data_IF_457291305922
#
_entry.id   IF_457291305922
#
_cell.length_a   1.000
_cell.length_b   1.000
_cell.length_c   1.000
_cell.angle_alpha   90.00
_cell.angle_beta   90.00
_cell.angle_gamma   90.00
#
_symmetry.space_group_name_H-M   'P 1'
#
loop_
_entity.id
_entity.type
_entity.pdbx_description
1 polymer ?
#
# COMPACT_ATOMS: atom_id res chain seq x y z
N UNK A 1 59.02 -9.97 -6.13
CA UNK A 1 57.65 -9.46 -6.73
C UNK A 1 56.31 -10.60 -6.28
N UNK A 2 55.60 -10.37 -5.49
CA UNK A 2 54.60 -11.21 -5.20
C UNK A 2 52.76 -10.26 -5.57
N UNK A 3 52.69 -10.47 -6.76
CA UNK A 3 51.67 -9.67 -7.02
C UNK A 3 49.97 -11.22 -6.52
N UNK A 4 49.56 -10.84 -5.69
CA UNK A 4 48.49 -11.17 -5.06
C UNK A 4 47.17 -11.33 -5.78
N UNK A 5 46.94 -12.53 -6.30
CA UNK A 5 44.97 -13.15 -6.84
C UNK A 5 44.61 -12.45 -5.86
N UNK A 6 43.36 -11.35 -6.17
CA UNK A 6 42.38 -11.42 -5.20
C UNK A 6 41.13 -12.13 -5.67
N UNK A 7 40.67 -13.72 -4.47
CA UNK A 7 39.30 -13.67 -4.85
C UNK A 7 37.82 -13.04 -4.41
N UNK A 8 37.43 -13.11 -5.40
CA UNK A 8 35.72 -13.31 -5.08
C UNK A 8 35.40 -12.38 -4.55
N UNK A 9 34.33 -11.40 -4.32
CA UNK A 9 33.56 -11.08 -3.68
C UNK A 9 32.22 -10.95 -4.37
N UNK A 10 31.47 -12.24 -4.26
CA UNK A 10 30.02 -11.40 -4.52
C UNK A 10 29.22 -11.37 -3.62
N UNK A 11 29.16 -9.90 -3.63
CA UNK A 11 28.08 -10.07 -2.47
C UNK A 11 26.51 -9.99 -3.19
N UNK A 12 26.39 -10.74 -2.19
CA UNK A 12 24.84 -11.56 -1.85
C UNK A 12 23.76 -10.21 -1.76
N UNK A 13 23.34 -9.51 -3.06
CA UNK A 13 22.09 -8.77 -3.74
C UNK A 13 20.96 -9.29 -3.08
N UNK A 14 20.43 -9.02 -1.73
CA UNK A 14 19.54 -9.60 -0.84
C UNK A 14 18.45 -8.60 -1.68
N UNK A 15 18.27 -9.55 -2.21
CA UNK A 15 16.51 -9.36 -3.02
C UNK A 15 15.84 -9.47 -1.65
N UNK A 16 15.67 -8.72 -1.04
CA UNK A 16 14.59 -8.48 -0.11
C UNK A 16 13.60 -7.89 -0.73
N UNK A 17 12.35 -8.96 -1.10
CA UNK A 17 11.28 -8.67 -1.92
C UNK A 17 10.01 -7.63 -1.00
N UNK A 18 10.44 -6.48 -0.81
CA UNK A 18 9.89 -5.16 -0.56
C UNK A 18 8.84 -5.46 -1.18
N UNK A 19 7.83 -6.04 -0.79
CA UNK A 19 6.47 -6.24 -0.90
C UNK A 19 6.06 -4.63 0.06
N UNK A 20 6.39 -3.65 -0.53
CA UNK A 20 5.66 -2.59 -0.11
C UNK A 20 4.03 -2.53 -0.61
N UNK A 21 3.54 -2.90 0.80
CA UNK A 21 2.28 -2.38 0.62
C UNK A 21 2.00 -1.23 0.31
N UNK A 22 1.36 -0.76 -1.02
CA UNK A 22 1.07 0.48 -1.30
C UNK A 22 0.23 1.25 -0.43
N UNK A 23 0.65 1.62 0.43
CA UNK A 23 0.05 2.53 1.39
C UNK A 23 -0.89 3.37 0.54
N UNK A 24 -2.09 3.20 0.52
CA UNK A 24 -3.15 4.19 -0.51
C UNK A 24 -3.14 5.49 0.32
N UNK A 25 -2.18 6.52 -0.65
CA UNK A 25 -2.35 7.71 -0.23
C UNK A 25 -3.65 8.89 -0.28
N UNK A 26 -4.60 8.44 0.51
CA UNK A 26 -6.06 8.90 0.94
C UNK A 26 -5.98 10.28 1.48
N UNK A 27 -6.82 11.41 0.89
CA UNK A 27 -7.03 12.36 1.62
C UNK A 27 -8.10 12.25 2.93
N UNK A 28 -8.30 12.99 3.90
CA UNK A 28 -9.48 12.69 5.45
C UNK A 28 -10.81 12.85 3.93
N UNK A 29 -10.63 13.81 3.10
CA UNK A 29 -12.08 13.75 2.48
C UNK A 29 -12.25 12.73 1.51
N UNK A 30 -11.61 12.18 0.87
CA UNK A 30 -11.70 10.81 -0.13
C UNK A 30 -11.68 9.75 1.03
N UNK A 31 -11.38 10.18 1.86
CA UNK A 31 -12.35 8.63 3.05
C UNK A 31 -13.45 9.00 3.54
N UNK A 32 -13.91 10.24 4.22
CA UNK A 32 -15.18 10.67 4.32
C UNK A 32 -16.10 10.06 3.28
N UNK A 33 -16.02 10.89 1.73
CA UNK A 33 -16.37 10.25 0.49
C UNK A 33 -16.79 9.12 0.68
N UNK A 34 -15.57 7.99 1.12
CA UNK A 34 -16.05 6.69 0.64
C UNK A 34 -16.78 5.74 1.53
N UNK A 35 -16.63 6.43 2.93
CA UNK A 35 -18.21 6.19 4.12
C UNK A 35 -18.96 6.18 3.63
N UNK A 36 -19.65 7.18 3.16
CA UNK A 36 -20.59 8.19 2.48
C UNK A 36 -21.29 6.68 1.79
N UNK A 37 -20.72 6.92 0.63
CA UNK A 37 -20.32 5.84 -0.57
C UNK A 37 -21.35 4.70 -0.16
N UNK A 38 -20.21 3.83 0.84
CA UNK A 38 -20.86 2.43 1.60
C UNK A 38 -21.85 2.57 2.09
N UNK A 39 -22.61 3.81 3.07
CA UNK A 39 -23.89 3.98 3.54
C UNK A 39 -24.87 4.02 2.45
N UNK A 40 -24.36 5.01 1.64
CA UNK A 40 -25.66 5.41 0.45
C UNK A 40 -25.77 3.53 -0.24
N UNK A 41 -24.96 2.94 -1.19
CA UNK A 41 -25.26 1.92 -1.33
C UNK A 41 -25.62 0.80 -0.86
N UNK A 42 -25.31 0.79 0.94
CA UNK A 42 -26.37 -0.30 1.50
C UNK A 42 -27.56 -0.13 1.21
N UNK A 43 -27.80 1.10 1.51
CA UNK A 43 -29.59 2.10 1.51
C UNK A 43 -30.29 1.82 0.20
N UNK A 44 -29.54 1.70 -1.08
CA UNK A 44 -29.86 1.56 -2.26
C UNK A 44 -29.75 0.10 -2.46
N UNK A 45 -29.68 -0.61 -1.74
CA UNK A 45 -28.84 -2.42 -2.13
C UNK A 45 -28.65 -2.66 -3.55
N UNK A 46 -27.46 -1.66 -3.64
CA UNK A 46 -26.06 -1.79 -4.30
C UNK A 46 -24.76 -2.46 -4.18
N UNK A 47 -24.31 -3.46 -4.68
CA UNK A 47 -22.98 -4.21 -3.78
C UNK A 47 -21.99 -2.75 -3.99
N UNK A 48 -21.67 -2.37 -2.88
CA UNK A 48 -19.89 -1.48 -2.74
C UNK A 48 -18.64 -2.17 -3.22
N UNK A 49 -18.13 -1.06 -4.16
CA UNK A 49 -16.91 -2.00 -5.01
C UNK A 49 -15.95 -1.92 -3.60
N UNK A 50 -15.19 -3.20 -3.76
CA UNK A 50 -13.57 -3.46 -2.78
C UNK A 50 -13.04 -2.26 -2.54
N UNK A 51 -12.56 -1.80 -3.68
CA UNK A 51 -11.69 -0.05 -3.89
C UNK A 51 -12.25 0.87 -2.55
N UNK A 52 -13.56 0.69 -2.74
CA UNK A 52 -14.14 2.00 -1.78
C UNK A 52 -14.18 1.13 -0.49
N UNK A 53 -14.46 -0.05 0.03
CA UNK A 53 -14.64 -0.51 0.81
C UNK A 53 -12.77 -0.08 1.85
N UNK A 54 -11.43 -0.40 0.81
CA UNK A 54 -10.49 -0.46 1.35
C UNK A 54 -10.09 1.02 1.83
N UNK A 55 -11.02 2.25 0.60
CA UNK A 55 -10.57 3.48 0.98
C UNK A 55 -10.94 4.09 2.47
N UNK A 56 -12.33 3.85 2.95
CA UNK A 56 -13.31 3.65 3.90
C UNK A 56 -12.68 3.57 5.27
N UNK A 57 -11.66 2.52 5.16
CA UNK A 57 -10.84 1.35 6.10
C UNK A 57 -9.34 2.26 5.98
N UNK A 58 -9.01 3.04 5.11
CA UNK A 58 -7.99 3.29 5.10
C UNK A 58 -7.41 4.68 6.42
N UNK A 59 -6.38 4.11 6.57
CA UNK A 59 -5.94 5.33 8.29
C UNK A 59 -6.06 6.47 7.72
N UNK A 60 -7.43 7.31 8.68
CA UNK A 60 -7.29 8.84 8.03
C UNK A 60 -6.03 9.51 8.80
N UNK A 61 -5.02 9.96 8.35
CA UNK A 61 -4.16 10.82 8.48
C UNK A 61 -4.97 12.12 9.36
N UNK A 62 -5.09 11.68 11.32
CA UNK A 62 -5.09 13.28 11.66
C UNK A 62 -4.09 14.55 11.19
N UNK A 63 -5.11 15.10 10.61
CA UNK A 63 -4.41 16.64 10.71
C UNK A 63 -4.09 16.92 12.36
#
# INVERSE_FOLDING_TARGET
MATSVSPDREAPHQTSARTATRRVRATPTEVSAAKLRLVLDERLGRATPEWVVRLANAERPSA
#
